data_IF_176158906334
#
_entry.id   IF_176158906334
#
_cell.length_a   1.000
_cell.length_b   1.000
_cell.length_c   1.000
_cell.angle_alpha   90.00
_cell.angle_beta   90.00
_cell.angle_gamma   90.00
#
_symmetry.space_group_name_H-M   'P 1'
#
loop_
_entity.id
_entity.type
_entity.pdbx_description
1 polymer ?
#
# COMPACT_ATOMS: atom_id res chain seq x y z
N UNK A 1 12.62 22.59 43.46
CA UNK A 1 13.08 21.70 43.60
C UNK A 1 11.91 20.82 43.12
N UNK A 2 10.87 21.06 43.69
CA UNK A 2 9.59 20.13 43.87
C UNK A 2 9.16 19.85 41.96
N UNK A 3 9.05 21.49 41.42
CA UNK A 3 8.35 21.37 39.87
C UNK A 3 9.47 20.56 39.04
N UNK A 4 10.96 20.58 39.32
CA UNK A 4 12.28 20.08 38.74
C UNK A 4 11.84 18.55 38.65
N UNK A 5 12.02 18.06 39.55
CA UNK A 5 11.22 16.73 39.63
C UNK A 5 9.91 15.73 39.55
N UNK A 6 9.20 16.63 38.91
CA UNK A 6 7.95 16.59 38.32
C UNK A 6 7.99 16.49 37.02
N UNK A 7 8.88 17.44 36.72
CA UNK A 7 8.98 17.71 35.10
C UNK A 7 10.22 16.17 34.52
N UNK A 8 11.23 16.04 35.57
CA UNK A 8 11.99 14.85 35.14
C UNK A 8 10.96 13.57 35.18
N UNK A 9 10.06 13.18 36.26
CA UNK A 9 9.81 11.81 36.53
C UNK A 9 8.53 12.18 35.35
N UNK A 10 7.76 13.10 34.83
CA UNK A 10 7.13 13.23 33.33
C UNK A 10 7.51 12.80 32.28
N UNK A 11 9.01 13.29 31.86
CA UNK A 11 9.92 12.89 30.87
C UNK A 11 10.30 11.65 30.77
N UNK A 12 10.31 10.95 31.99
CA UNK A 12 10.76 9.53 32.30
C UNK A 12 9.52 8.79 31.46
N UNK A 13 8.33 9.19 32.23
CA UNK A 13 7.02 8.01 31.80
C UNK A 13 6.62 8.00 30.58
N UNK A 14 7.05 9.18 29.72
CA UNK A 14 7.13 9.82 28.15
C UNK A 14 8.33 8.65 27.54
N UNK A 15 9.14 8.70 28.04
CA UNK A 15 9.93 7.39 27.15
C UNK A 15 9.73 5.71 27.85
N UNK A 16 8.71 5.32 28.35
CA UNK A 16 8.05 4.40 29.01
C UNK A 16 6.86 3.52 28.49
N UNK A 17 5.95 4.83 27.72
CA UNK A 17 4.82 4.33 26.74
C UNK A 17 5.75 3.54 25.88
N UNK A 18 5.40 2.75 25.36
CA UNK A 18 5.95 1.93 24.08
C UNK A 18 4.67 1.82 23.62
N UNK A 19 4.68 3.18 23.01
CA UNK A 19 3.43 3.26 21.89
C UNK A 19 4.02 2.72 20.73
N UNK A 20 3.21 1.96 20.09
CA UNK A 20 2.95 1.23 19.02
C UNK A 20 3.89 -0.29 19.11
N UNK A 21 3.32 -1.07 20.18
CA UNK A 21 3.06 -2.38 19.64
C UNK A 21 3.94 -2.47 17.59
N UNK A 22 4.72 -2.47 17.84
CA UNK A 22 5.11 -2.86 16.03
C UNK A 22 4.15 -3.66 15.75
N UNK A 23 3.54 -3.60 15.41
CA UNK A 23 2.66 -5.39 14.58
C UNK A 23 4.01 -6.39 14.52
N UNK A 24 3.94 -7.04 15.34
CA UNK A 24 4.96 -8.19 15.23
C UNK A 24 4.58 -9.25 14.49
N UNK A 25 5.33 -8.76 13.55
CA UNK A 25 5.13 -10.04 11.76
C UNK A 25 6.48 -10.78 12.28
N UNK A 26 5.76 -11.60 12.84
CA UNK A 26 6.62 -13.11 12.87
C UNK A 26 6.17 -14.04 13.98
N UNK A 27 5.45 -14.73 13.67
CA UNK A 27 4.87 -15.88 14.37
C UNK A 27 6.08 -17.27 14.55
N UNK A 28 6.55 -16.80 15.78
CA UNK A 28 8.16 -17.64 16.11
C UNK A 28 7.65 -19.14 15.78
N UNK A 29 7.04 -19.95 15.73
CA UNK A 29 6.41 -20.68 14.65
C UNK A 29 5.02 -21.16 13.88
N UNK A 30 5.05 -20.85 12.61
CA UNK A 30 3.91 -20.75 11.32
C UNK A 30 3.56 -22.44 11.09
N UNK A 31 1.90 -22.17 11.37
CA UNK A 31 1.78 -23.54 11.18
C UNK A 31 2.02 -24.36 9.76
N UNK A 32 2.30 -25.83 9.92
CA UNK A 32 3.47 -26.38 9.15
C UNK A 32 2.91 -26.08 7.30
N UNK A 33 1.38 -25.99 7.41
CA UNK A 33 0.98 -25.31 6.24
C UNK A 33 1.23 -24.45 5.57
N UNK A 34 1.40 -22.96 5.91
CA UNK A 34 2.35 -21.99 6.12
C UNK A 34 4.00 -22.41 5.92
N UNK A 35 4.28 -22.68 6.45
CA UNK A 35 6.11 -23.58 6.60
C UNK A 35 6.01 -23.77 4.98
N UNK A 36 5.14 -24.81 4.66
CA UNK A 36 5.61 -25.57 3.47
C UNK A 36 5.32 -24.59 2.40
N UNK A 37 4.31 -23.70 2.54
CA UNK A 37 3.80 -22.64 1.38
C UNK A 37 5.04 -21.91 0.97
N UNK A 38 5.90 -21.73 2.44
CA UNK A 38 7.19 -20.22 2.20
C UNK A 38 8.00 -21.30 1.14
N UNK A 39 8.25 -22.64 1.59
CA UNK A 39 9.73 -23.61 0.93
C UNK A 39 9.14 -23.70 -0.65
N UNK A 40 8.26 -23.68 -0.82
CA UNK A 40 7.48 -23.80 -2.08
C UNK A 40 7.83 -22.97 -3.04
N UNK A 41 7.46 -21.41 -2.34
CA UNK A 41 7.42 -20.15 -2.90
C UNK A 41 9.23 -20.14 -3.43
N UNK A 42 9.79 -20.24 -2.42
CA UNK A 42 11.21 -20.42 -2.19
C UNK A 42 11.99 -21.44 -3.31
N UNK A 43 11.24 -22.29 -3.28
CA UNK A 43 12.06 -22.93 -4.67
C UNK A 43 11.53 -22.96 -5.96
N UNK A 44 10.13 -22.20 -6.22
CA UNK A 44 10.04 -21.24 -7.32
C UNK A 44 10.74 -20.43 -7.72
N UNK A 45 10.68 -19.64 -7.21
CA UNK A 45 11.38 -18.52 -6.82
C UNK A 45 13.14 -18.24 -7.19
N UNK A 46 13.82 -19.26 -7.12
CA UNK A 46 15.20 -19.80 -7.11
C UNK A 46 15.64 -19.99 -8.67
N UNK A 47 14.75 -20.20 -9.43
CA UNK A 47 14.76 -20.55 -10.34
C UNK A 47 14.42 -19.34 -11.78
N UNK A 48 13.83 -18.44 -10.93
CA UNK A 48 13.68 -17.07 -11.48
C UNK A 48 15.07 -15.97 -12.17
N UNK A 49 15.19 -15.79 -13.38
CA UNK A 49 15.78 -14.57 -13.64
C UNK A 49 15.19 -13.42 -13.18
N UNK A 50 15.70 -12.79 -11.85
CA UNK A 50 15.40 -11.74 -11.05
C UNK A 50 15.01 -11.92 -9.73
N UNK A 51 14.19 -10.87 -9.08
CA UNK A 51 14.19 -10.70 -7.69
C UNK A 51 12.88 -10.69 -7.48
N UNK A 52 12.11 -11.69 -6.35
CA UNK A 52 11.27 -11.83 -6.37
C UNK A 52 10.45 -11.28 -4.90
N UNK A 53 9.48 -10.31 -4.82
CA UNK A 53 9.14 -10.10 -3.09
C UNK A 53 7.99 -10.58 -3.12
N UNK A 54 7.22 -11.06 -1.97
CA UNK A 54 5.85 -11.40 -1.89
C UNK A 54 5.64 -10.68 -0.18
N UNK A 55 4.14 -10.80 -0.04
CA UNK A 55 3.98 -10.66 1.04
C UNK A 55 2.25 -10.57 1.09
N UNK A 56 1.60 -11.83 1.75
CA UNK A 56 0.47 -12.41 1.46
C UNK A 56 -0.11 -12.48 3.35
N UNK A 57 -0.77 -12.29 3.53
CA UNK A 57 -2.02 -12.16 4.86
C UNK A 57 -3.11 -12.81 4.53
N UNK A 58 -3.71 -13.54 5.55
CA UNK A 58 -5.02 -14.84 5.35
C UNK A 58 -5.33 -13.62 6.61
N UNK A 59 -6.71 -12.99 6.40
CA UNK A 59 -7.26 -12.08 7.16
C UNK A 59 -7.87 -12.07 8.50
N UNK A 60 -8.42 -13.36 8.04
CA UNK A 60 -9.03 -14.32 9.63
C UNK A 60 -8.85 -14.84 10.22
N UNK A 61 -7.39 -15.38 10.22
CA UNK A 61 -6.62 -15.99 10.77
C UNK A 61 -5.07 -14.94 11.60
N UNK A 62 -5.04 -13.87 10.62
CA UNK A 62 -3.97 -13.57 10.79
C UNK A 62 -2.43 -14.36 10.22
N UNK A 63 -2.41 -15.19 9.81
CA UNK A 63 -1.33 -16.12 8.99
C UNK A 63 -1.11 -15.02 7.98
N UNK A 64 0.84 -14.94 7.70
CA UNK A 64 1.01 -14.00 6.98
C UNK A 64 2.12 -15.07 6.26
N UNK A 65 2.84 -14.87 5.34
CA UNK A 65 4.03 -15.38 5.08
C UNK A 65 4.56 -13.89 3.95
N UNK A 66 6.01 -13.61 4.24
CA UNK A 66 6.46 -13.03 2.88
C UNK A 66 8.01 -13.89 2.81
N UNK A 67 8.46 -13.00 1.43
CA UNK A 67 9.61 -13.00 1.25
C UNK A 67 10.24 -11.68 0.60
N UNK A 68 11.22 -10.99 0.89
CA UNK A 68 11.74 -10.05 0.63
C UNK A 68 11.14 -8.77 0.88
N UNK A 69 10.30 -8.55 1.83
CA UNK A 69 8.81 -7.91 2.11
C UNK A 69 9.73 -5.78 2.68
N UNK A 70 11.08 -6.27 3.09
CA UNK A 70 11.23 -5.18 3.30
C UNK A 70 11.99 -4.07 2.15
N UNK A 71 11.80 -4.55 0.92
CA UNK A 71 13.25 -3.97 -0.09
C UNK A 71 11.66 -3.33 -0.94
N UNK A 72 12.51 -2.39 -1.81
CA UNK A 72 11.40 -1.57 -2.54
C UNK A 72 11.82 -2.08 -3.96
N UNK A 73 10.34 -2.26 -4.60
CA UNK A 73 10.33 -2.76 -6.15
C UNK A 73 9.21 -1.62 -6.61
N UNK A 74 9.67 -1.80 -8.34
CA UNK A 74 9.10 -0.78 -9.03
C UNK A 74 7.51 -1.50 -8.88
N UNK A 75 6.37 -0.40 -8.83
CA UNK A 75 5.90 -0.21 -8.05
C UNK A 75 4.92 -0.67 -9.86
N UNK A 76 5.11 -0.21 -10.74
CA UNK A 76 4.37 -0.38 -12.26
C UNK A 76 2.75 0.31 -12.01
N UNK A 77 1.77 -0.38 -12.34
CA UNK A 77 0.49 -0.14 -12.47
C UNK A 77 0.14 -0.07 -11.01
N UNK A 78 0.74 -0.81 -10.50
CA UNK A 78 -0.39 -0.99 -8.80
C UNK A 78 0.16 0.37 -7.78
N UNK A 79 0.88 1.62 -8.90
CA UNK A 79 0.48 2.98 -7.74
C UNK A 79 -0.77 3.34 -7.82
N UNK A 80 -1.51 2.90 -8.83
CA UNK A 80 -2.67 3.55 -9.08
C UNK A 80 -3.23 3.42 -7.91
N UNK A 81 -3.44 2.39 -7.15
CA UNK A 81 -4.04 1.63 -5.84
C UNK A 81 -4.04 2.60 -4.61
N UNK A 82 -3.03 3.32 -4.31
CA UNK A 82 -2.98 4.32 -3.05
C UNK A 82 -3.63 5.54 -3.80
N UNK A 83 -3.43 6.03 -4.99
CA UNK A 83 -3.52 7.16 -5.70
C UNK A 83 -5.14 6.84 -5.48
N UNK A 84 -6.20 6.09 -5.80
CA UNK A 84 -7.52 5.65 -6.10
C UNK A 84 -7.99 5.93 -4.06
N UNK A 85 -7.55 5.12 -3.67
CA UNK A 85 -7.88 4.83 -2.14
C UNK A 85 -7.57 6.59 -1.80
N UNK A 86 -6.47 7.19 -2.10
CA UNK A 86 -6.81 8.89 -1.54
C UNK A 86 -7.69 9.21 -2.24
N UNK A 87 -8.16 9.11 -3.43
CA UNK A 87 -9.05 10.03 -4.42
C UNK A 87 -10.63 9.65 -3.81
N UNK A 88 -10.44 8.84 -3.16
CA UNK A 88 -11.83 8.52 -2.93
C UNK A 88 -12.26 8.49 -1.23
N UNK A 89 -10.59 8.85 -0.43
CA UNK A 89 -11.02 9.92 1.05
C UNK A 89 -11.30 10.75 0.31
N UNK A 90 -10.69 11.82 -0.33
CA UNK A 90 -11.38 13.20 -0.54
C UNK A 90 -12.73 13.29 -0.94
N UNK A 91 -13.34 12.52 -1.86
CA UNK A 91 -14.71 12.38 -2.28
C UNK A 91 -15.38 11.98 -0.85
N UNK A 92 -15.17 11.66 0.25
CA UNK A 92 -15.94 11.24 1.00
C UNK A 92 -16.14 12.34 1.86
N UNK A 93 -15.00 13.38 1.90
CA UNK A 93 -14.26 14.59 2.68
C UNK A 93 -15.18 15.61 1.82
N UNK A 94 -15.81 15.64 0.91
CA UNK A 94 -16.47 16.49 -0.48
C UNK A 94 -15.69 17.24 -1.20
N UNK A 95 -14.22 17.32 -1.22
CA UNK A 95 -13.50 17.76 -2.20
C UNK A 95 -13.86 17.70 -3.82
N UNK A 96 -13.81 16.44 -3.95
CA UNK A 96 -14.22 15.83 -5.40
C UNK A 96 -15.84 14.91 -5.29
N UNK A 97 -15.98 15.08 -6.78
CA UNK A 97 -17.44 14.78 -7.06
C UNK A 97 -16.79 13.51 -8.03
N UNK A 98 -17.43 12.01 -7.81
CA UNK A 98 -17.20 11.19 -9.16
C UNK A 98 -18.10 11.62 -10.21
N UNK A 99 -19.06 12.27 -10.05
CA UNK A 99 -19.86 12.92 -11.23
C UNK A 99 -19.33 14.23 -11.87
N UNK A 100 -18.47 14.43 -11.28
CA UNK A 100 -17.07 15.68 -11.35
C UNK A 100 -16.53 15.54 -12.93
N UNK A 101 -16.28 16.16 -13.51
CA UNK A 101 -16.10 16.34 -15.47
C UNK A 101 -15.03 16.80 -14.95
N UNK A 102 -14.30 16.18 -16.32
CA UNK A 102 -12.78 16.29 -16.69
C UNK A 102 -12.48 16.55 -17.90
N UNK A 103 -11.81 17.66 -18.39
CA UNK A 103 -11.50 17.54 -19.83
C UNK A 103 -10.41 17.27 -20.71
N UNK A 104 -10.23 16.15 -21.16
CA UNK A 104 -9.02 15.21 -21.42
C UNK A 104 -8.26 16.17 -22.34
N UNK A 105 -7.41 16.16 -22.47
CA UNK A 105 -5.96 16.91 -23.49
C UNK A 105 -5.60 16.38 -23.97
N UNK A 106 -4.87 16.20 -24.81
CA UNK A 106 -4.03 15.67 -26.06
C UNK A 106 -2.79 15.18 -24.85
N UNK A 107 -2.22 16.09 -24.03
CA UNK A 107 -0.82 15.65 -23.31
C UNK A 107 -1.10 14.72 -22.59
N UNK A 108 -2.65 14.46 -21.84
CA UNK A 108 -3.30 13.18 -20.62
C UNK A 108 -3.10 11.72 -21.25
N UNK A 109 -3.10 11.70 -22.76
CA UNK A 109 -2.97 10.15 -23.39
C UNK A 109 -1.39 9.76 -23.34
N UNK A 110 -1.34 8.72 -22.75
CA UNK A 110 0.02 8.07 -22.58
C UNK A 110 0.01 6.77 -23.03
N UNK A 111 1.09 6.09 -23.65
CA UNK A 111 1.38 4.15 -23.64
C UNK A 111 0.75 3.90 -22.41
N UNK A 112 -0.20 2.69 -22.58
CA UNK A 112 -0.47 2.74 -21.32
C UNK A 112 -1.87 3.58 -20.46
N UNK A 113 -2.77 4.34 -21.71
CA UNK A 113 -3.51 4.95 -21.04
C UNK A 113 -4.92 3.81 -20.93
N UNK A 114 -4.68 2.83 -21.80
CA UNK A 114 -6.14 1.73 -21.61
C UNK A 114 -6.83 2.33 -23.05
N UNK A 115 -7.93 2.34 -22.82
CA UNK A 115 -9.20 2.58 -23.54
C UNK A 115 -8.66 4.24 -24.32
N UNK A 116 -8.54 5.03 -23.05
CA UNK A 116 -8.29 6.14 -22.96
C UNK A 116 -7.99 7.05 -24.44
N UNK A 117 -6.23 5.82 -24.93
CA UNK A 117 -5.60 6.33 -25.90
C UNK A 117 -5.86 6.00 -27.25
N UNK A 118 -7.10 5.34 -27.05
CA UNK A 118 -8.15 4.91 -28.74
C UNK A 118 -9.03 6.05 -29.20
N UNK A 119 -9.02 7.10 -27.76
CA UNK A 119 -9.92 8.58 -28.01
C UNK A 119 -9.53 9.58 -28.93
N UNK A 120 -10.23 10.49 -29.46
CA UNK A 120 -9.82 11.60 -30.40
C UNK A 120 -9.64 12.68 -28.83
N UNK A 121 -8.46 12.97 -28.28
CA UNK A 121 -8.36 14.20 -27.80
C UNK A 121 -7.72 15.26 -28.32
N UNK A 122 -8.12 16.69 -28.30
CA UNK A 122 -8.75 17.17 -27.52
C UNK A 122 -10.31 16.98 -27.83
N UNK A 123 -11.47 17.45 -27.29
CA UNK A 123 -13.01 16.94 -27.54
C UNK A 123 -13.34 16.48 -26.59
N UNK A 124 -13.42 15.21 -25.75
CA UNK A 124 -13.91 14.33 -24.96
C UNK A 124 -13.59 15.32 -23.49
N UNK A 125 -14.81 14.43 -23.09
CA UNK A 125 -15.40 15.24 -21.46
C UNK A 125 -15.68 13.70 -20.64
N UNK A 126 -14.88 13.23 -19.54
CA UNK A 126 -15.31 12.53 -19.20
C UNK A 126 -15.96 12.66 -17.27
N UNK A 127 -16.77 12.07 -16.86
CA UNK A 127 -16.67 12.07 -15.38
C UNK A 127 -15.49 11.49 -14.54
N UNK A 128 -15.12 12.11 -13.81
CA UNK A 128 -14.14 11.19 -12.45
C UNK A 128 -13.86 9.83 -12.40
N UNK A 129 -15.56 9.28 -12.38
CA UNK A 129 -15.94 7.93 -12.19
C UNK A 129 -15.18 6.63 -13.20
N UNK A 130 -15.22 7.96 -14.59
CA UNK A 130 -15.16 7.22 -15.99
C UNK A 130 -13.19 7.14 -16.23
N UNK A 131 -12.78 7.71 -15.14
CA UNK A 131 -11.07 8.13 -15.28
C UNK A 131 -10.31 6.50 -14.41
#
# INVERSE_FOLDING_TARGET
MKKLRVIVFLCILMLISPLVSAVRFSQDNPPLGVKRLLLQIERITRGMEGKVGLAATHIESGENISLNSDEFFPMASVFKVPIFVELMARVLEGEFSLEGEIRIQKTDQHLGSGMLATLNAPGITLSLRNL
#
